data_IF_873047584695
#
_entry.id   IF_873047584695
#
_cell.length_a   1.000
_cell.length_b   1.000
_cell.length_c   1.000
_cell.angle_alpha   90.00
_cell.angle_beta   90.00
_cell.angle_gamma   90.00
#
_symmetry.space_group_name_H-M   'P 1'
#
loop_
_entity.id
_entity.type
_entity.pdbx_description
1 polymer ?
#
# COMPACT_ATOMS: atom_id res chain seq x y z
N UNK A 1 2.95 5.10 12.48
CA UNK A 1 1.58 5.91 13.55
C UNK A 1 0.25 5.74 12.80
N UNK A 2 0.37 6.09 11.83
CA UNK A 2 -1.19 6.63 10.98
C UNK A 2 -2.56 5.58 11.74
N UNK A 3 -2.05 4.15 12.31
CA UNK A 3 -3.44 3.70 12.74
C UNK A 3 -3.41 4.39 14.47
N UNK A 4 -3.24 4.22 14.90
CA UNK A 4 -2.98 4.86 16.42
C UNK A 4 -3.83 6.29 16.17
N UNK A 5 -3.55 7.45 15.02
CA UNK A 5 -4.19 8.50 14.57
C UNK A 5 -5.78 8.03 14.03
N UNK A 6 -5.87 7.26 13.14
CA UNK A 6 -7.20 6.55 12.55
C UNK A 6 -8.06 6.10 14.20
N UNK A 7 -7.47 5.26 14.94
CA UNK A 7 -8.03 4.93 15.90
C UNK A 7 -8.62 5.98 17.08
N UNK A 8 -7.71 6.54 17.35
CA UNK A 8 -7.59 7.87 17.99
C UNK A 8 -8.72 8.91 17.38
N UNK A 9 -9.19 9.30 16.08
CA UNK A 9 -10.07 9.76 15.50
C UNK A 9 -11.64 9.47 15.63
N UNK A 10 -11.57 7.76 15.37
CA UNK A 10 -12.72 7.19 15.29
C UNK A 10 -13.17 7.08 16.76
N UNK A 11 -11.98 6.96 18.04
CA UNK A 11 -12.55 6.85 19.44
C UNK A 11 -13.43 8.32 19.77
N UNK A 12 -12.80 9.95 18.96
CA UNK A 12 -13.47 11.11 19.35
C UNK A 12 -14.81 11.05 18.30
N UNK A 13 -14.98 10.48 17.07
CA UNK A 13 -15.72 10.98 15.88
C UNK A 13 -16.18 9.50 15.82
N UNK A 14 -17.18 8.69 15.86
CA UNK A 14 -17.64 6.97 16.09
C UNK A 14 -17.91 6.63 14.26
N UNK A 15 -18.40 7.69 14.14
CA UNK A 15 -19.04 7.81 12.14
C UNK A 15 -18.82 8.71 11.75
N UNK A 16 -18.02 8.30 9.89
CA UNK A 16 -18.13 6.99 9.72
C UNK A 16 -17.06 6.41 10.33
N UNK A 17 -17.53 4.46 10.63
CA UNK A 17 -16.02 3.74 11.21
C UNK A 17 -15.09 3.24 10.05
N UNK A 18 -14.05 4.09 9.75
CA UNK A 18 -13.23 2.79 9.11
C UNK A 18 -12.13 1.60 9.29
N UNK A 19 -12.32 1.82 10.80
CA UNK A 19 -11.49 0.34 11.62
C UNK A 19 -12.40 -0.56 11.59
N UNK A 20 -14.00 -0.12 12.78
CA UNK A 20 -14.77 -0.68 12.39
C UNK A 20 -15.84 -0.75 13.47
N UNK A 21 -17.22 -0.51 13.93
CA UNK A 21 -17.95 -0.39 15.09
C UNK A 21 -18.51 -1.50 15.75
N UNK A 22 -18.18 -2.79 15.62
CA UNK A 22 -17.55 -3.52 16.15
C UNK A 22 -16.19 -4.50 16.75
N UNK A 23 -15.90 -5.48 17.66
CA UNK A 23 -15.08 -5.95 17.99
C UNK A 23 -14.85 -6.68 16.63
N UNK A 24 -15.53 -7.00 16.17
CA UNK A 24 -15.33 -8.84 15.28
C UNK A 24 -14.63 -7.68 13.94
N UNK A 25 -15.33 -6.60 13.14
CA UNK A 25 -15.18 -5.70 12.33
C UNK A 25 -13.54 -4.91 12.35
N UNK A 26 -13.53 -4.44 13.55
CA UNK A 26 -11.83 -4.54 14.39
C UNK A 26 -10.81 -5.12 13.74
N UNK A 27 -11.26 -6.51 14.51
CA UNK A 27 -10.07 -7.49 13.98
C UNK A 27 -9.79 -8.19 12.92
N UNK A 28 -10.85 -7.91 11.59
CA UNK A 28 -10.73 -8.43 10.70
C UNK A 28 -9.59 -6.97 9.87
N UNK A 29 -10.24 -5.80 10.22
CA UNK A 29 -9.55 -4.38 9.69
C UNK A 29 -7.94 -4.18 10.05
N UNK A 30 -7.82 -4.29 11.22
CA UNK A 30 -6.26 -4.62 11.69
C UNK A 30 -5.29 -5.49 11.31
N UNK A 31 -6.08 -6.59 11.32
CA UNK A 31 -5.43 -7.82 10.31
C UNK A 31 -5.07 -8.01 9.12
N UNK A 32 -5.94 -7.54 8.38
CA UNK A 32 -5.72 -6.97 6.56
C UNK A 32 -4.72 -5.72 7.14
N UNK A 33 -4.90 -4.76 8.22
CA UNK A 33 -3.97 -3.50 8.01
C UNK A 33 -2.59 -4.09 8.01
N UNK A 34 -2.16 -4.91 8.87
CA UNK A 34 -0.79 -5.38 9.25
C UNK A 34 -0.50 -6.55 7.73
N UNK A 35 -1.21 -7.69 7.16
CA UNK A 35 -0.94 -8.02 6.22
C UNK A 35 -0.53 -6.92 4.75
N UNK A 36 -0.95 -6.15 4.65
CA UNK A 36 -1.19 -4.56 3.41
C UNK A 36 0.37 -4.01 4.13
N UNK A 37 0.09 -3.28 5.44
CA UNK A 37 1.12 -2.58 5.81
C UNK A 37 2.67 -3.64 5.69
N UNK A 38 2.99 -4.79 6.31
CA UNK A 38 4.20 -5.16 6.18
C UNK A 38 4.22 -5.78 4.94
N UNK A 39 3.89 -6.27 4.10
CA UNK A 39 4.21 -6.97 2.84
C UNK A 39 3.69 -5.84 1.52
N UNK A 40 3.20 -5.02 1.68
CA UNK A 40 3.06 -3.83 0.28
C UNK A 40 3.55 -2.89 0.72
N UNK A 41 2.61 -2.07 1.89
CA UNK A 41 3.09 -0.57 1.78
C UNK A 41 4.56 -0.40 2.01
N UNK A 42 5.33 -1.34 3.17
CA UNK A 42 6.57 -0.77 3.96
C UNK A 42 7.63 -1.35 2.49
N UNK A 43 7.40 -2.47 1.71
CA UNK A 43 8.14 -3.08 0.81
C UNK A 43 8.34 -2.06 -0.72
N UNK A 44 6.99 -1.23 -0.72
CA UNK A 44 6.94 0.14 -2.04
C UNK A 44 8.08 0.90 -1.29
N UNK A 45 7.52 1.53 -0.06
CA UNK A 45 8.67 2.23 0.23
C UNK A 45 9.90 2.30 0.42
N UNK A 46 10.31 1.11 0.84
CA UNK A 46 11.63 1.16 1.00
C UNK A 46 12.35 0.77 -0.54
N UNK A 47 11.24 0.11 -1.88
CA UNK A 47 11.87 -0.04 -3.26
C UNK A 47 12.43 1.38 -3.69
N UNK A 48 11.22 2.25 -3.61
CA UNK A 48 11.56 3.73 -3.81
C UNK A 48 12.88 4.21 -3.25
N UNK A 49 12.77 4.10 -2.01
CA UNK A 49 13.96 5.00 -1.32
C UNK A 49 15.53 4.09 -1.90
N UNK A 50 15.20 3.18 -2.45
CA UNK A 50 16.86 2.33 -2.13
C UNK A 50 16.49 2.66 -4.00
N UNK A 51 15.49 2.63 -4.66
CA UNK A 51 15.72 2.82 -5.90
C UNK A 51 16.42 4.29 -6.32
N UNK A 52 15.94 5.48 -5.26
CA UNK A 52 16.58 6.59 -5.67
C UNK A 52 18.26 6.44 -4.96
N UNK A 53 18.87 5.85 -4.58
CA UNK A 53 20.33 5.53 -4.19
C UNK A 53 20.92 4.53 -5.61
N UNK A 54 20.25 4.05 -6.28
CA UNK A 54 20.62 3.20 -7.39
C UNK A 54 20.74 3.98 -8.81
N UNK A 55 21.55 3.55 -9.94
CA UNK A 55 21.98 3.75 -10.55
C UNK A 55 21.21 3.85 -11.80
N UNK A 56 19.68 2.58 -11.47
CA UNK A 56 18.61 2.80 -12.04
C UNK A 56 17.60 4.01 -11.79
N UNK A 57 17.88 4.67 -10.81
CA UNK A 57 17.27 6.08 -10.92
C UNK A 57 18.12 7.11 -11.39
N UNK A 58 17.25 7.71 -12.28
CA UNK A 58 17.73 9.15 -12.95
C UNK A 58 16.70 10.18 -12.82
N UNK A 59 17.34 11.17 -12.96
CA UNK A 59 16.52 12.58 -12.98
C UNK A 59 16.53 13.16 -11.45
N UNK A 60 15.70 13.98 -11.00
CA UNK A 60 15.78 15.05 -9.76
C UNK A 60 15.20 14.00 -8.66
N UNK A 61 15.21 12.88 -8.52
CA UNK A 61 14.79 11.98 -7.38
C UNK A 61 16.03 10.89 -7.03
N UNK A 62 17.27 11.34 -7.58
CA UNK A 62 18.39 10.24 -7.83
C UNK A 62 19.16 11.03 -6.57
N UNK A 63 19.32 10.56 -5.38
CA UNK A 63 20.46 10.37 -3.95
C UNK A 63 18.81 11.37 -3.12
N UNK A 64 17.78 11.53 -3.21
CA UNK A 64 16.63 11.98 -2.78
C UNK A 64 17.31 12.08 -0.96
N UNK A 65 16.72 10.45 -0.62
CA UNK A 65 16.84 9.89 0.86
C UNK A 65 18.23 10.23 1.20
N UNK A 66 19.20 10.16 0.18
CA UNK A 66 20.40 9.80 1.19
C UNK A 66 21.20 11.05 2.34
N UNK A 67 20.33 11.74 2.56
CA UNK A 67 20.64 12.67 3.76
C UNK A 67 19.78 12.36 4.58
N UNK A 68 18.95 11.79 4.31
CA UNK A 68 17.48 11.51 5.45
C UNK A 68 17.66 10.09 6.26
N UNK A 69 18.22 9.18 5.37
CA UNK A 69 17.87 7.78 5.40
C UNK A 69 19.50 7.57 6.23
N UNK A 70 19.91 6.79 7.09
CA UNK A 70 21.32 6.69 7.47
C UNK A 70 21.32 5.51 6.82
N UNK A 71 20.32 4.35 6.17
CA UNK A 71 21.08 3.35 5.10
C UNK A 71 20.17 3.47 4.60
N UNK A 72 20.76 3.02 3.10
CA UNK A 72 20.41 2.90 1.94
C UNK A 72 20.85 2.01 1.22
N UNK A 73 19.96 0.36 0.48
CA UNK A 73 20.75 -0.59 0.27
C UNK A 73 20.15 -0.64 -1.55
N UNK A 74 20.78 -0.07 -2.29
CA UNK A 74 20.48 -0.27 -3.44
C UNK A 74 20.06 -1.03 -4.37
N UNK A 75 21.72 -2.04 -4.26
CA UNK A 75 21.00 -3.54 -5.12
C UNK A 75 19.82 -4.20 -4.75
N UNK A 76 18.99 -3.57 -3.01
CA UNK A 76 17.67 -4.98 -3.11
C UNK A 76 16.23 -3.62 -3.29
N UNK A 77 16.51 -2.66 -4.02
CA UNK A 77 15.23 -1.90 -4.62
C UNK A 77 14.49 -2.63 -5.54
N UNK A 78 14.57 -3.69 -6.49
CA UNK A 78 14.11 -5.03 -7.17
C UNK A 78 13.18 -6.05 -6.35
N UNK A 79 14.39 -6.39 -5.48
CA UNK A 79 13.23 -7.14 -4.48
C UNK A 79 12.50 -6.71 -3.74
N UNK A 80 12.19 -5.53 -3.28
CA UNK A 80 11.39 -5.01 -2.37
C UNK A 80 10.29 -4.72 -3.11
N UNK A 81 10.58 -4.27 -4.34
CA UNK A 81 9.49 -4.32 -5.74
C UNK A 81 8.45 -5.24 -6.15
N UNK A 82 9.27 -6.39 -5.85
CA UNK A 82 9.08 -7.92 -6.42
C UNK A 82 7.90 -8.30 -5.08
N UNK A 83 8.49 -8.26 -3.66
CA UNK A 83 7.86 -8.13 -2.49
C UNK A 83 6.56 -7.50 -2.62
N UNK A 84 6.37 -6.72 -2.81
CA UNK A 84 5.13 -5.40 -3.18
C UNK A 84 4.32 -5.58 -3.94
N UNK A 85 4.84 -6.44 -5.08
CA UNK A 85 3.84 -7.12 -6.45
C UNK A 85 3.18 -8.43 -6.02
N UNK A 86 4.31 -9.34 -5.58
CA UNK A 86 3.84 -10.66 -4.63
C UNK A 86 2.18 -10.25 -4.00
N UNK A 87 2.66 -9.67 -2.93
CA UNK A 87 1.52 -9.04 -2.19
C UNK A 87 0.44 -8.90 -2.94
N UNK A 88 0.14 -8.22 -4.02
CA UNK A 88 -1.07 -7.41 -4.80
C UNK A 88 -1.31 -8.42 -5.55
N UNK A 89 -0.62 -9.58 -6.05
CA UNK A 89 -1.31 -10.32 -6.53
C UNK A 89 -1.55 -11.87 -5.56
N UNK A 90 -1.26 -11.88 -4.72
CA UNK A 90 -1.99 -12.70 -3.54
C UNK A 90 -3.37 -12.46 -3.38
N UNK A 91 -3.44 -11.00 -2.94
CA UNK A 91 -4.72 -10.32 -2.99
C UNK A 91 -5.36 -10.17 -4.37
N UNK A 92 -5.12 -10.78 -5.32
CA UNK A 92 -5.77 -10.65 -6.48
C UNK A 92 -6.35 -12.31 -6.26
N UNK A 93 -5.67 -13.08 -6.41
CA UNK A 93 -6.03 -14.90 -5.66
C UNK A 93 -7.44 -14.78 -4.87
N UNK A 94 -7.10 -13.90 -3.64
CA UNK A 94 -8.09 -13.89 -2.94
C UNK A 94 -9.31 -13.20 -2.95
N UNK A 95 -9.15 -11.78 -4.25
CA UNK A 95 -10.70 -11.70 -4.83
C UNK A 95 -10.56 -12.36 -5.77
N UNK A 96 -10.52 -13.26 -6.47
CA UNK A 96 -11.23 -14.09 -7.18
C UNK A 96 -12.04 -14.84 -6.33
N UNK A 97 -13.69 -14.60 -7.07
CA UNK A 97 -15.07 -15.05 -6.64
C UNK A 97 -15.62 -14.17 -5.39
N UNK A 98 -14.62 -13.16 -4.78
CA UNK A 98 -15.26 -12.36 -3.83
C UNK A 98 -16.28 -11.67 -4.37
N UNK A 99 -17.16 -11.03 -4.13
CA UNK A 99 -18.02 -9.86 -5.11
C UNK A 99 -17.63 -8.92 -4.42
N UNK A 100 -16.90 -8.83 -3.21
CA UNK A 100 -16.67 -7.36 -2.33
C UNK A 100 -15.82 -6.42 -3.54
N UNK A 101 -16.39 -5.25 -3.18
CA UNK A 101 -15.14 -4.19 -3.98
C UNK A 101 -14.08 -3.41 -2.86
N UNK A 102 -14.24 -3.59 -2.00
CA UNK A 102 -13.19 -3.14 -0.49
C UNK A 102 -11.92 -4.72 -0.41
N UNK A 103 -10.78 -3.96 0.35
CA UNK A 103 -10.38 -5.20 0.76
C UNK A 103 -10.16 -6.28 2.15
N UNK A 104 -11.20 -5.15 2.94
CA UNK A 104 -11.31 -5.99 4.20
C UNK A 104 -12.51 -6.61 4.72
N UNK A 105 -13.60 -6.57 3.78
CA UNK A 105 -14.97 -7.00 3.71
C UNK A 105 -16.01 -6.20 3.19
N UNK A 106 -16.81 -6.05 2.65
CA UNK A 106 -18.29 -5.36 2.02
C UNK A 106 -18.06 -3.82 2.43
N UNK A 107 -17.31 -2.97 3.45
CA UNK A 107 -17.07 -2.00 3.36
C UNK A 107 -15.67 -1.03 3.39
N UNK A 108 -15.59 0.31 2.74
CA UNK A 108 -14.40 0.69 2.86
C UNK A 108 -13.66 1.20 4.50
N UNK A 109 -12.32 0.49 4.45
CA UNK A 109 -11.65 0.78 5.78
C UNK A 109 -10.34 1.37 5.33
N UNK A 110 -9.93 1.74 6.79
CA UNK A 110 -8.42 2.21 6.61
C UNK A 110 -7.35 1.48 5.65
N UNK A 111 -7.84 0.22 5.54
CA UNK A 111 -7.04 -0.77 4.99
C UNK A 111 -7.09 -0.02 3.35
N UNK A 112 -7.94 -0.04 2.72
CA UNK A 112 -8.19 0.66 1.43
C UNK A 112 -7.30 2.12 0.98
N UNK A 113 -8.10 2.67 2.19
CA UNK A 113 -7.26 3.79 2.49
C UNK A 113 -5.59 3.94 2.14
N UNK A 114 -5.21 3.00 2.87
CA UNK A 114 -3.23 2.76 3.21
C UNK A 114 -3.05 1.88 1.65
N UNK A 115 -3.73 1.24 1.32
CA UNK A 115 -3.12 0.50 -0.30
C UNK A 115 -3.32 1.43 -0.87
N UNK A 116 -4.63 2.03 -1.30
CA UNK A 116 -4.43 3.11 -2.38
C UNK A 116 -3.93 3.86 -2.37
N UNK A 117 -3.56 4.57 -1.32
CA UNK A 117 -2.91 5.99 -1.47
C UNK A 117 -1.40 5.62 -1.79
N UNK A 118 -0.87 4.65 -1.08
CA UNK A 118 0.46 3.79 -1.74
C UNK A 118 0.45 3.94 -3.26
N UNK A 119 -0.67 2.96 -3.57
CA UNK A 119 -0.39 2.72 -5.05
C UNK A 119 -0.49 3.80 -6.30
N UNK A 120 -0.66 5.36 -5.55
CA UNK A 120 -0.75 5.98 -6.56
C UNK A 120 0.51 7.27 -6.23
N UNK A 121 0.94 7.49 -4.79
CA UNK A 121 1.82 8.18 -4.08
C UNK A 121 2.79 8.55 -4.89
N UNK A 122 3.03 7.51 -6.00
CA UNK A 122 4.91 7.88 -6.55
C UNK A 122 4.15 7.52 -8.06
N UNK A 123 3.09 7.57 -8.90
CA UNK A 123 2.81 7.98 -9.96
C UNK A 123 3.40 8.92 -10.37
N UNK A 124 3.55 10.34 -10.02
CA UNK A 124 4.06 11.42 -10.43
C UNK A 124 5.59 11.75 -10.31
N UNK A 125 6.26 10.76 -9.37
CA UNK A 125 7.64 11.07 -9.12
C UNK A 125 8.07 9.92 -10.33
N UNK A 126 7.34 9.27 -11.46
CA UNK A 126 8.10 9.15 -12.09
C UNK A 126 8.20 7.42 -12.20
N UNK A 127 7.43 6.63 -10.90
CA UNK A 127 7.42 5.49 -10.56
C UNK A 127 6.01 4.81 -10.67
N UNK A 128 5.46 4.88 -11.67
CA UNK A 128 3.82 4.73 -11.96
C UNK A 128 3.93 3.07 -11.48
N UNK A 129 3.35 2.33 -10.48
CA UNK A 129 3.13 0.94 -10.86
C UNK A 129 2.47 0.50 -11.07
N UNK A 130 1.46 1.15 -11.14
CA UNK A 130 -0.25 0.34 -11.89
C UNK A 130 -0.08 0.38 -13.37
N UNK A 131 1.22 1.62 -13.61
CA UNK A 131 0.82 1.55 -15.34
C UNK A 131 2.34 0.61 -15.79
N UNK A 132 3.20 0.07 -14.85
CA UNK A 132 3.82 -1.88 -14.96
C UNK A 132 3.08 -2.59 -14.77
N UNK A 133 2.21 -2.47 -14.05
CA UNK A 133 1.86 -3.96 -13.28
C UNK A 133 0.14 -4.44 -13.40
N UNK A 134 -0.32 -3.53 -13.91
CA UNK A 134 -2.13 -3.23 -13.47
C UNK A 134 -2.70 -4.26 -14.35
N UNK A 135 -1.62 -4.75 -15.84
CA UNK A 135 -2.23 -6.06 -16.37
C UNK A 135 -2.46 -7.49 -15.81
N UNK A 136 -1.35 -7.44 -14.51
CA UNK A 136 -1.07 -8.57 -13.81
C UNK A 136 -2.23 -8.37 -12.90
N UNK A 137 -3.02 -7.36 -12.40
CA UNK A 137 -3.80 -7.16 -11.12
C UNK A 137 -5.04 -6.50 -11.85
N UNK A 138 -6.21 -6.99 -12.23
CA UNK A 138 -7.22 -6.89 -12.60
C UNK A 138 -7.93 -6.15 -11.89
N UNK A 139 -8.33 -6.62 -10.68
CA UNK A 139 -9.23 -6.40 -9.54
C UNK A 139 -8.35 -5.34 -8.59
N UNK A 140 -6.89 -4.82 -8.60
CA UNK A 140 -6.87 -4.10 -8.11
C UNK A 140 -6.80 -2.49 -8.68
N UNK A 141 -6.31 -2.73 -10.44
CA UNK A 141 -6.68 -1.90 -10.82
C UNK A 141 -8.19 -1.47 -10.93
N UNK A 142 -9.01 -2.11 -11.27
CA UNK A 142 -10.75 -1.40 -10.54
C UNK A 142 -10.79 -0.90 -9.31
N UNK A 143 -10.22 -1.51 -8.48
CA UNK A 143 -9.79 -0.62 -7.12
C UNK A 143 -9.71 0.15 -6.98
N UNK A 144 -8.32 0.91 -7.28
CA UNK A 144 -8.00 2.19 -7.79
C UNK A 144 -8.79 2.96 -8.50
N UNK A 145 -9.20 2.79 -9.59
CA UNK A 145 -10.27 3.54 -10.59
C UNK A 145 -11.72 3.46 -9.80
N UNK A 146 -12.09 3.26 -8.60
CA UNK A 146 -13.16 3.24 -8.21
C UNK A 146 -13.37 4.55 -6.85
N UNK A 147 -11.89 4.34 -6.31
CA UNK A 147 -10.93 5.27 -5.61
C UNK A 147 -10.95 6.78 -5.64
#
# INVERSE_FOLDING_TARGET
ETISICEWLEEVKPEPAFIGSTPEKRAVARMWQRRMEEHFVYPTFYSVRFWTASDDCTGPLKNFFAQRNKILIPGAWKEMQAWALSRLEWLEELKKGSPSDYIAGDEMTVVDIQVYTTLVFFEDLGAPFMAQHGERLPWTKAFVARM
#
